data_IF_412474572767
#
_entry.id   IF_412474572767
#
_cell.length_a   1.000
_cell.length_b   1.000
_cell.length_c   1.000
_cell.angle_alpha   90.00
_cell.angle_beta   90.00
_cell.angle_gamma   90.00
#
_symmetry.space_group_name_H-M   'P 1'
#
loop_
_entity.id
_entity.type
_entity.pdbx_description
1 polymer ?
#
# COMPACT_ATOMS: atom_id res chain seq x y z
N UNK A 1 -1.26 24.83 72.99
CA UNK A 1 -1.80 25.12 71.90
C UNK A 1 -0.69 24.77 70.76
N UNK A 2 -0.96 23.04 70.58
CA UNK A 2 -0.24 22.01 69.27
C UNK A 2 -0.39 21.21 69.28
N UNK A 3 -2.03 20.71 68.92
CA UNK A 3 -2.68 19.31 68.86
C UNK A 3 -3.53 19.44 67.57
N UNK A 4 -3.37 20.22 66.95
CA UNK A 4 -4.57 20.02 65.78
C UNK A 4 -4.39 20.15 64.11
N UNK A 5 -2.61 20.34 63.86
CA UNK A 5 -1.88 19.95 62.53
C UNK A 5 -1.85 18.68 62.19
N UNK A 6 -2.01 17.49 62.73
CA UNK A 6 -1.48 16.17 62.52
C UNK A 6 -2.84 15.52 61.74
N UNK A 7 -4.19 15.67 62.47
CA UNK A 7 -5.19 15.25 62.33
C UNK A 7 -5.74 15.50 60.39
N UNK A 8 -5.62 16.87 60.17
CA UNK A 8 -5.58 17.44 58.72
C UNK A 8 -4.77 16.97 57.80
N UNK A 9 -3.46 16.57 58.03
CA UNK A 9 -2.85 16.37 56.67
C UNK A 9 -2.84 15.02 56.79
N UNK A 10 -3.54 14.37 57.78
CA UNK A 10 -3.93 12.37 57.07
C UNK A 10 -4.67 12.34 56.68
N UNK A 11 -6.13 13.08 56.88
CA UNK A 11 -7.02 13.47 56.29
C UNK A 11 -7.32 13.53 54.65
N UNK A 12 -5.95 14.54 54.39
CA UNK A 12 -5.88 15.37 52.69
C UNK A 12 -5.27 14.41 52.42
N UNK A 13 -3.92 13.16 52.85
CA UNK A 13 -3.73 12.60 52.04
C UNK A 13 -4.68 11.58 51.85
N UNK A 14 -5.37 11.01 52.88
CA UNK A 14 -6.36 9.98 52.55
C UNK A 14 -7.29 10.12 51.47
N UNK A 15 -7.80 11.26 51.25
CA UNK A 15 -8.70 11.69 50.12
C UNK A 15 -8.06 11.51 49.21
N UNK A 16 -6.87 11.96 49.22
CA UNK A 16 -5.79 12.02 47.68
C UNK A 16 -5.63 10.62 47.29
N UNK A 17 -5.20 9.71 48.10
CA UNK A 17 -5.29 7.95 47.70
C UNK A 17 -6.50 7.41 47.27
N UNK A 18 -7.85 7.86 48.24
CA UNK A 18 -9.22 7.26 47.49
C UNK A 18 -9.35 7.99 46.58
N UNK A 19 -8.96 9.05 46.27
CA UNK A 19 -9.63 9.75 44.32
C UNK A 19 -8.53 8.98 43.72
N UNK A 20 -7.06 8.72 44.02
CA UNK A 20 -6.20 8.68 42.81
C UNK A 20 -6.99 6.49 42.89
N UNK A 21 -7.30 6.33 43.59
CA UNK A 21 -7.99 4.69 43.51
C UNK A 21 -8.96 4.50 42.81
N UNK A 22 -9.85 5.83 43.06
CA UNK A 22 -11.16 5.81 42.56
C UNK A 22 -11.26 6.69 40.65
N UNK A 23 -10.01 7.09 41.13
CA UNK A 23 -9.59 7.69 39.03
C UNK A 23 -9.05 5.83 38.25
N UNK A 24 -8.41 5.37 38.89
CA UNK A 24 -7.93 3.73 38.61
C UNK A 24 -8.76 3.20 38.44
N UNK A 25 -9.88 2.75 38.99
CA UNK A 25 -11.32 2.11 39.09
C UNK A 25 -11.99 2.39 38.24
N UNK A 26 -12.18 3.51 37.34
CA UNK A 26 -12.50 4.34 37.36
C UNK A 26 -12.12 4.17 35.37
N UNK A 27 -11.26 4.29 35.20
CA UNK A 27 -9.87 3.99 33.91
C UNK A 27 -10.18 2.46 33.84
N UNK A 28 -9.92 1.81 34.80
CA UNK A 28 -10.50 0.35 34.43
C UNK A 28 -11.73 0.04 34.30
N UNK A 29 -12.85 0.17 34.50
CA UNK A 29 -14.21 0.11 34.33
C UNK A 29 -14.49 0.76 33.24
N UNK A 30 -14.38 1.61 32.46
CA UNK A 30 -14.43 2.82 31.40
C UNK A 30 -14.43 1.60 30.02
N UNK A 31 -15.42 0.91 29.64
CA UNK A 31 -15.12 0.37 28.62
C UNK A 31 -15.23 0.98 27.50
N UNK A 32 -14.56 2.40 27.42
CA UNK A 32 -14.06 3.14 27.06
C UNK A 32 -12.81 3.24 26.64
N UNK A 33 -12.32 2.90 27.52
CA UNK A 33 -10.70 2.52 27.47
C UNK A 33 -10.66 1.23 27.06
N UNK A 34 -10.58 0.77 25.92
CA UNK A 34 -11.11 -0.16 24.94
C UNK A 34 -9.29 -0.18 24.63
N UNK A 35 -8.86 -1.55 24.79
CA UNK A 35 -7.35 -1.64 24.57
C UNK A 35 -7.30 -1.46 23.06
N UNK A 36 -7.01 -0.62 22.33
CA UNK A 36 -7.24 -0.27 21.35
C UNK A 36 -6.36 -1.40 19.91
N UNK A 37 -7.41 -2.26 19.52
CA UNK A 37 -7.23 -3.52 18.61
C UNK A 37 -6.03 -3.06 17.47
N UNK A 38 -5.39 -3.64 17.62
CA UNK A 38 -4.20 -4.05 16.94
C UNK A 38 -5.26 -3.92 14.91
N UNK A 39 -4.62 -3.43 14.37
CA UNK A 39 -4.70 -3.11 13.61
C UNK A 39 -3.65 -3.62 12.27
N UNK A 40 -3.68 -4.53 11.96
CA UNK A 40 -2.60 -5.64 10.87
C UNK A 40 -2.45 -4.61 9.85
N UNK A 41 -1.90 -4.79 9.09
CA UNK A 41 -1.72 -4.16 7.53
C UNK A 41 -0.27 -4.73 6.56
N UNK A 42 -0.88 -5.54 5.76
CA UNK A 42 -0.10 -6.29 5.19
C UNK A 42 0.83 -5.39 3.70
N UNK A 43 2.16 -5.27 4.12
CA UNK A 43 3.08 -4.46 2.67
C UNK A 43 4.17 -5.26 2.64
N UNK A 44 4.38 -4.80 1.37
CA UNK A 44 5.51 -5.22 0.54
C UNK A 44 6.78 -3.87 -0.01
N UNK A 45 7.87 -4.31 0.14
CA UNK A 45 8.87 -3.21 -0.13
C UNK A 45 8.09 -2.89 -1.49
N UNK A 46 8.23 -1.40 -1.42
CA UNK A 46 7.41 -0.34 -2.81
C UNK A 46 8.44 0.81 -2.09
N UNK A 47 8.84 1.58 -3.01
CA UNK A 47 8.96 3.12 -2.45
C UNK A 47 8.71 3.48 -2.03
N UNK A 48 7.13 3.90 -2.34
CA UNK A 48 6.26 4.77 -1.89
C UNK A 48 5.32 4.30 -0.89
N UNK A 49 5.33 2.95 -0.41
CA UNK A 49 4.70 2.11 0.85
C UNK A 49 5.53 2.56 2.15
N UNK A 50 7.22 2.61 1.85
CA UNK A 50 8.02 3.46 2.64
C UNK A 50 7.49 4.16 4.04
N UNK A 51 6.99 5.05 3.42
CA UNK A 51 6.89 6.25 3.94
C UNK A 51 5.63 5.56 5.15
N UNK A 52 5.16 4.90 5.54
CA UNK A 52 4.64 3.84 6.60
C UNK A 52 5.21 3.91 7.63
N UNK A 53 6.66 3.43 7.40
CA UNK A 53 7.31 2.92 8.52
C UNK A 53 7.99 4.15 9.09
N UNK A 54 8.07 5.40 8.41
CA UNK A 54 8.19 6.85 9.14
C UNK A 54 6.88 6.75 9.88
N UNK A 55 6.07 7.18 9.27
CA UNK A 55 4.87 7.04 10.57
C UNK A 55 4.91 5.66 11.73
N UNK A 56 5.57 4.63 11.36
CA UNK A 56 5.72 3.73 12.79
C UNK A 56 6.71 4.16 13.42
N UNK A 57 7.62 4.48 12.83
CA UNK A 57 9.00 4.95 13.77
C UNK A 57 9.06 6.18 14.49
N UNK A 58 8.19 7.15 14.11
CA UNK A 58 7.96 8.26 14.46
C UNK A 58 6.55 8.48 15.68
N UNK A 59 5.66 7.52 15.42
CA UNK A 59 4.83 7.18 16.23
C UNK A 59 3.46 7.85 15.89
N UNK A 60 3.06 8.05 14.61
CA UNK A 60 2.37 8.74 14.56
C UNK A 60 1.56 7.85 14.22
N UNK A 61 1.07 6.36 13.98
CA UNK A 61 -0.11 6.24 14.46
C UNK A 61 -0.48 5.79 15.75
N UNK A 62 0.11 5.87 16.81
CA UNK A 62 -0.28 6.42 18.13
C UNK A 62 -1.05 7.71 18.34
N UNK A 63 -0.08 8.22 17.83
CA UNK A 63 -0.67 10.08 17.62
C UNK A 63 -2.00 10.38 17.19
N UNK A 64 -2.51 9.42 16.31
CA UNK A 64 -3.80 9.53 15.80
C UNK A 64 -4.59 8.63 16.34
N UNK A 65 -4.28 7.91 18.05
CA UNK A 65 -4.87 6.98 18.16
C UNK A 65 -5.24 5.98 17.65
N UNK A 66 -4.12 5.22 16.44
CA UNK A 66 -4.31 4.23 16.31
C UNK A 66 -2.65 3.63 17.01
N UNK A 67 -3.62 1.77 16.78
CA UNK A 67 -2.13 0.89 17.01
C UNK A 67 -2.30 0.06 15.98
N UNK A 68 -1.25 0.17 14.99
CA UNK A 68 -1.01 -0.69 13.59
C UNK A 68 0.35 -1.38 13.77
N UNK A 69 0.07 -2.91 13.36
CA UNK A 69 1.23 -3.74 13.19
C UNK A 69 1.21 -3.45 11.08
N UNK A 70 2.15 -3.02 10.64
CA UNK A 70 2.68 -3.67 9.68
C UNK A 70 3.49 -4.87 9.05
N UNK A 71 2.67 -6.13 8.83
CA UNK A 71 2.85 -7.08 8.41
C UNK A 71 4.41 -7.20 7.30
N UNK A 72 5.21 -7.51 7.14
CA UNK A 72 5.82 -7.27 6.10
C UNK A 72 5.95 -8.82 5.22
N UNK A 73 5.51 -8.51 4.02
CA UNK A 73 5.01 -10.11 3.05
C UNK A 73 6.20 -9.66 1.96
N UNK A 74 6.31 -10.65 1.20
CA UNK A 74 7.71 -10.48 -0.29
C UNK A 74 7.38 -10.07 -1.29
N UNK A 75 5.66 -9.57 -1.63
CA UNK A 75 5.27 -9.02 -2.74
C UNK A 75 3.78 -8.65 -2.21
N UNK A 76 3.24 -7.99 -3.93
CA UNK A 76 1.79 -7.44 -4.11
C UNK A 76 0.76 -9.02 -3.94
N UNK A 77 1.18 -10.00 -4.72
CA UNK A 77 0.80 -11.24 -4.75
C UNK A 77 0.12 -11.99 -3.02
N UNK A 78 1.48 -12.00 -2.28
CA UNK A 78 1.58 -12.52 -1.07
C UNK A 78 0.84 -11.60 0.09
N UNK A 79 0.91 -9.91 0.04
CA UNK A 79 -0.34 -9.38 0.71
C UNK A 79 -1.83 -9.74 0.37
N UNK A 80 -1.69 -9.25 -0.75
CA UNK A 80 -3.27 -9.93 -1.00
C UNK A 80 -3.78 -11.28 -1.06
N UNK A 81 -2.94 -12.53 -0.58
CA UNK A 81 -3.36 -13.42 0.01
C UNK A 81 -3.42 -14.12 1.49
N UNK A 82 -2.44 -13.04 2.18
CA UNK A 82 -2.53 -12.21 3.60
C UNK A 82 -3.89 -12.22 4.00
N UNK A 83 -4.79 -11.17 3.19
CA UNK A 83 -5.71 -10.42 3.36
C UNK A 83 -6.82 -11.35 2.91
N UNK A 84 -6.84 -11.88 2.22
CA UNK A 84 -8.03 -13.21 1.70
C UNK A 84 -7.84 -14.13 2.53
N UNK A 85 -6.73 -14.69 3.78
CA UNK A 85 -6.72 -15.62 4.53
C UNK A 85 -7.12 -15.07 5.59
N UNK A 86 -7.24 -13.85 5.92
CA UNK A 86 -7.57 -12.46 7.18
C UNK A 86 -6.10 -12.71 8.03
N UNK A 87 -5.08 -13.52 7.55
CA UNK A 87 -3.79 -12.70 8.14
C UNK A 87 -3.68 -11.38 8.79
N UNK A 88 -4.33 -10.78 7.95
CA UNK A 88 -4.28 -9.12 7.37
C UNK A 88 -5.68 -8.42 7.96
N UNK A 89 -5.83 -7.35 8.09
CA UNK A 89 -6.73 -6.62 8.33
C UNK A 89 -7.13 -6.08 7.06
N UNK A 90 -5.88 -5.15 6.89
CA UNK A 90 -5.91 -4.48 5.55
C UNK A 90 -4.56 -4.75 4.67
N UNK A 91 -4.94 -4.26 3.67
CA UNK A 91 -3.35 -4.28 2.97
C UNK A 91 -2.51 -2.59 2.17
N UNK A 92 -1.45 -2.49 2.59
CA UNK A 92 -0.84 -0.87 1.19
C UNK A 92 -0.04 -1.96 -0.15
N UNK A 93 -1.37 -1.73 -0.61
CA UNK A 93 -0.78 -2.30 -2.40
C UNK A 93 -2.02 -1.69 -3.17
N UNK A 94 -2.03 -1.97 -4.78
CA UNK A 94 -2.49 -1.08 -5.46
C UNK A 94 -4.05 -1.11 -5.46
N UNK A 95 -5.02 -0.91 -6.15
CA UNK A 95 -6.48 -1.04 -6.48
C UNK A 95 -6.75 -2.44 -7.48
N UNK A 96 -5.64 -2.71 -7.87
CA UNK A 96 -5.70 -3.93 -8.93
C UNK A 96 -5.44 -5.06 -7.92
N UNK A 97 -4.83 -5.36 -6.63
CA UNK A 97 -4.79 -6.42 -5.83
C UNK A 97 -6.15 -6.38 -4.75
N UNK A 98 -6.67 -5.15 -4.45
CA UNK A 98 -8.21 -4.61 -4.00
C UNK A 98 -8.83 -5.61 -4.85
N UNK A 99 -8.95 -5.39 -6.20
CA UNK A 99 -9.92 -5.59 -7.38
C UNK A 99 -10.10 -7.67 -6.84
N UNK A 100 -8.68 -8.09 -7.41
CA UNK A 100 -8.09 -9.19 -7.44
C UNK A 100 -8.21 -9.80 -6.16
N UNK A 101 -8.54 -8.75 -5.25
CA UNK A 101 -8.84 -10.14 -3.58
C UNK A 101 -9.98 -10.26 -3.60
N UNK A 102 -11.01 -9.76 -3.85
CA UNK A 102 -12.67 -9.75 -4.05
C UNK A 102 -12.96 -11.22 -5.23
N UNK A 103 -12.02 -10.56 -6.28
CA UNK A 103 -12.29 -11.51 -7.87
C UNK A 103 -11.69 -13.41 -6.96
N UNK A 104 -11.02 -13.25 -6.07
CA UNK A 104 -10.87 -14.89 -5.61
C UNK A 104 -11.15 -15.12 -4.78
N UNK A 105 -11.66 -14.02 -3.59
CA UNK A 105 -12.12 -14.72 -2.27
C UNK A 105 -13.49 -14.43 -2.07
N UNK A 106 -13.78 -12.86 -2.78
CA UNK A 106 -14.83 -12.66 -2.51
C UNK A 106 -14.85 -11.44 -0.78
N UNK A 107 -13.89 -11.27 -0.66
CA UNK A 107 -13.76 -10.17 0.58
C UNK A 107 -13.29 -8.61 -0.45
N UNK A 108 -14.52 -8.21 0.53
CA UNK A 108 -14.16 -6.37 0.29
C UNK A 108 -13.04 -6.17 0.90
N UNK A 109 -12.37 -5.12 0.37
CA UNK A 109 -11.26 -4.50 1.10
C UNK A 109 -11.96 -3.27 0.23
N UNK A 110 -12.33 -1.99 1.35
CA UNK A 110 -12.23 -0.50 0.79
C UNK A 110 -10.69 0.66 1.32
N UNK A 111 -10.87 1.38 0.04
CA UNK A 111 -9.39 2.21 0.06
C UNK A 111 -9.96 3.61 0.95
N UNK A 112 -9.35 3.28 2.01
CA UNK A 112 -9.21 4.43 2.69
C UNK A 112 -8.21 5.39 2.73
N UNK A 113 -7.30 5.53 2.24
CA UNK A 113 -6.25 6.45 1.79
C UNK A 113 -5.36 6.11 0.55
N UNK A 114 -5.55 6.97 0.06
CA UNK A 114 -4.00 6.70 -1.53
C UNK A 114 -3.33 7.12 -0.81
N UNK A 115 -1.97 6.04 -1.21
CA UNK A 115 -0.64 6.47 -0.90
C UNK A 115 0.21 7.44 -2.18
N UNK A 116 0.06 7.05 -3.21
CA UNK A 116 0.63 7.38 -4.21
C UNK A 116 -0.27 6.79 -5.59
N UNK A 117 0.27 7.68 -6.65
CA UNK A 117 0.10 6.80 -8.32
C UNK A 117 1.44 6.66 -8.74
N UNK A 118 1.25 5.62 -9.45
CA UNK A 118 2.41 5.54 -10.60
C UNK A 118 2.51 6.61 -11.75
N UNK A 119 3.81 7.45 -11.82
CA UNK A 119 3.42 7.44 -13.45
C UNK A 119 4.87 7.33 -14.37
N UNK A 120 4.97 5.90 -14.65
CA UNK A 120 6.71 5.55 -15.20
C UNK A 120 7.33 4.78 -14.39
N UNK A 121 6.75 4.45 -12.94
CA UNK A 121 7.77 3.48 -11.66
C UNK A 121 7.32 2.00 -11.92
N UNK A 122 5.87 1.47 -12.62
CA UNK A 122 5.74 0.48 -13.14
C UNK A 122 5.92 0.24 -14.53
N UNK A 123 7.15 -1.06 -14.83
CA UNK A 123 7.78 -1.41 -15.84
C UNK A 123 7.75 -2.18 -16.27
N UNK A 124 7.48 -2.53 -18.23
CA UNK A 124 8.19 -4.03 -18.74
C UNK A 124 9.84 -4.00 -18.68
N UNK A 125 10.47 -4.83 -18.45
CA UNK A 125 11.55 -4.53 -19.08
C UNK A 125 11.97 -5.81 -19.79
N UNK A 126 12.67 -5.40 -20.94
CA UNK A 126 12.85 -6.46 -22.01
C UNK A 126 14.63 -6.52 -22.17
N UNK A 127 14.57 -7.69 -22.25
CA UNK A 127 16.62 -7.84 -22.42
C UNK A 127 16.64 -7.18 -23.85
N UNK A 128 17.97 -6.56 -24.05
CA UNK A 128 18.57 -6.10 -25.19
C UNK A 128 18.58 -5.77 -26.21
N UNK A 129 17.86 -7.32 -26.76
CA UNK A 129 17.48 -7.81 -27.95
C UNK A 129 15.92 -7.62 -28.44
N UNK A 130 14.90 -6.90 -27.57
CA UNK A 130 13.77 -6.78 -27.20
C UNK A 130 13.66 -5.03 -27.48
N UNK A 131 12.98 -4.34 -27.78
CA UNK A 131 12.99 -2.44 -28.18
C UNK A 131 11.88 -2.33 -28.01
N UNK A 132 10.62 -3.64 -28.58
CA UNK A 132 9.17 -2.71 -28.54
C UNK A 132 8.73 -3.81 -27.39
N UNK A 133 7.22 -3.19 -27.26
CA UNK A 133 6.24 -4.68 -26.88
C UNK A 133 5.84 -4.98 -28.26
N UNK A 134 5.77 -4.70 -29.29
CA UNK A 134 5.24 -5.76 -30.75
C UNK A 134 6.37 -6.33 -31.08
N UNK A 135 7.97 -6.40 -30.46
CA UNK A 135 8.71 -7.76 -30.36
C UNK A 135 8.77 -8.56 -29.50
N UNK A 136 7.60 -8.79 -28.71
CA UNK A 136 7.14 -9.61 -27.78
C UNK A 136 6.36 -10.94 -28.42
N UNK A 137 5.79 -10.53 -29.25
CA UNK A 137 4.70 -12.00 -29.99
C UNK A 137 5.71 -13.23 -30.46
N UNK A 138 5.17 -13.95 -29.89
CA UNK A 138 5.78 -15.04 -29.56
C UNK A 138 7.09 -15.39 -28.50
N UNK A 139 7.36 -14.09 -27.40
CA UNK A 139 8.09 -13.90 -26.21
C UNK A 139 7.29 -14.61 -25.15
N UNK A 140 8.30 -14.79 -24.33
CA UNK A 140 8.07 -14.98 -22.64
C UNK A 140 7.95 -13.94 -22.04
N UNK A 141 7.21 -13.58 -21.41
CA UNK A 141 7.23 -12.44 -20.19
C UNK A 141 6.88 -12.92 -18.94
N UNK A 142 7.92 -12.77 -18.14
CA UNK A 142 7.68 -13.22 -16.89
C UNK A 142 6.69 -12.38 -15.92
N UNK A 143 5.71 -12.96 -15.25
CA UNK A 143 5.01 -11.80 -14.47
C UNK A 143 4.58 -12.35 -13.27
N UNK A 144 4.02 -11.76 -12.08
CA UNK A 144 3.61 -12.12 -10.85
C UNK A 144 1.76 -12.19 -11.12
N UNK A 145 1.44 -13.32 -10.71
CA UNK A 145 0.27 -13.99 -11.61
C UNK A 145 -0.92 -12.96 -10.39
N UNK A 146 -1.79 -12.89 -10.70
CA UNK A 146 -3.19 -12.16 -10.05
C UNK A 146 -2.61 -10.88 -9.27
N UNK A 147 -2.34 -10.11 -10.16
CA UNK A 147 -1.54 -8.77 -9.63
C UNK A 147 -1.07 -7.88 -10.32
N UNK A 148 -0.83 -6.83 -9.68
CA UNK A 148 -0.33 -5.20 -11.06
C UNK A 148 0.34 -5.15 -11.95
N UNK A 149 1.98 -6.91 -11.58
CA UNK A 149 2.19 -7.64 -13.10
C UNK A 149 1.47 -7.86 -14.21
N UNK A 150 -0.02 -9.11 -13.42
CA UNK A 150 -0.50 -9.39 -15.13
C UNK A 150 -1.24 -7.68 -15.64
N UNK A 151 -1.82 -7.29 -14.76
CA UNK A 151 -2.57 -6.11 -15.15
C UNK A 151 -1.61 -5.00 -15.98
N UNK A 152 -0.53 -4.43 -16.06
CA UNK A 152 0.70 -3.89 -16.71
C UNK A 152 0.66 -4.66 -18.02
N UNK A 153 1.13 -5.54 -17.66
CA UNK A 153 1.04 -6.57 -19.17
C UNK A 153 -0.13 -6.56 -19.91
N UNK A 154 -1.54 -7.13 -19.40
CA UNK A 154 -2.11 -6.77 -20.15
C UNK A 154 -2.72 -5.27 -20.91
N UNK A 155 -2.65 -4.46 -20.12
CA UNK A 155 -2.51 -2.94 -20.90
C UNK A 155 -1.70 -2.53 -21.89
N UNK A 156 -0.10 -3.25 -21.79
CA UNK A 156 0.34 -2.59 -22.73
C UNK A 156 0.08 -4.08 -23.82
N UNK A 157 -0.12 -4.76 -24.14
CA UNK A 157 -0.77 -5.57 -24.84
C UNK A 157 -1.93 -4.90 -25.53
N UNK A 158 -3.19 -4.60 -25.01
CA UNK A 158 -4.17 -4.16 -25.05
C UNK A 158 -3.55 -2.58 -26.21
N UNK A 159 -3.03 -1.90 -25.65
CA UNK A 159 -2.46 -0.82 -26.47
C UNK A 159 -2.09 -0.76 -27.35
N UNK A 160 -1.39 -1.98 -27.89
CA UNK A 160 -0.53 -2.57 -28.90
C UNK A 160 -1.00 -3.22 -30.00
N UNK A 161 -2.05 -3.63 -29.66
CA UNK A 161 -3.37 -4.38 -30.69
C UNK A 161 -2.70 -5.97 -30.86
N UNK A 162 -2.19 -6.15 -29.67
CA UNK A 162 -1.86 -7.66 -29.21
C UNK A 162 -2.37 -8.36 -28.51
N UNK A 163 -2.86 -9.32 -29.03
CA UNK A 163 -3.90 -10.59 -28.02
C UNK A 163 -3.17 -11.53 -26.97
N UNK A 164 -3.82 -11.33 -26.06
CA UNK A 164 -2.51 -12.80 -25.11
C UNK A 164 -2.08 -13.72 -25.15
N UNK A 165 -3.15 -13.93 -26.44
CA UNK A 165 -2.24 -15.64 -26.75
C UNK A 165 -1.30 -15.53 -27.87
N UNK A 166 -0.90 -14.22 -28.25
CA UNK A 166 0.43 -14.19 -29.33
C UNK A 166 1.85 -13.87 -28.43
N UNK A 167 1.50 -14.15 -26.96
CA UNK A 167 2.95 -13.88 -26.34
C UNK A 167 2.75 -15.49 -24.97
N UNK A 168 3.77 -15.81 -23.99
CA UNK A 168 3.86 -16.49 -23.12
C UNK A 168 4.08 -16.04 -22.17
N UNK A 169 3.01 -16.05 -21.19
CA UNK A 169 3.37 -15.68 -20.06
C UNK A 169 3.65 -16.61 -18.84
N UNK A 170 4.87 -16.40 -18.18
CA UNK A 170 5.86 -16.89 -17.12
C UNK A 170 5.02 -16.42 -15.65
N UNK A 171 4.63 -16.93 -14.90
CA UNK A 171 4.39 -17.34 -13.53
C UNK A 171 5.28 -17.56 -13.08
N UNK A 172 5.63 -16.33 -12.23
CA UNK A 172 7.08 -16.32 -10.92
C UNK A 172 7.24 -15.85 -10.13
N UNK A 173 7.79 -15.50 -9.28
CA UNK A 173 7.78 -15.00 -8.00
C UNK A 173 8.72 -13.66 -8.37
N UNK A 174 8.33 -12.63 -7.92
CA UNK A 174 9.08 -11.33 -7.95
C UNK A 174 10.72 -11.23 -8.26
N UNK A 175 11.12 -11.94 -7.07
CA UNK A 175 12.72 -12.13 -7.05
C UNK A 175 13.25 -13.29 -7.90
N UNK A 176 12.87 -13.67 -8.25
CA UNK A 176 13.70 -14.60 -9.40
C UNK A 176 13.57 -13.72 -10.95
N UNK A 177 12.56 -13.09 -11.24
CA UNK A 177 12.01 -12.27 -12.47
C UNK A 177 13.84 -11.77 -12.72
N UNK A 178 14.78 -10.87 -12.08
CA UNK A 178 15.75 -10.33 -12.66
C UNK A 178 17.11 -11.77 -13.14
N UNK A 179 16.72 -12.63 -12.38
CA UNK A 179 17.83 -13.52 -12.77
C UNK A 179 17.22 -14.49 -13.90
N UNK A 180 16.19 -14.72 -14.23
CA UNK A 180 14.90 -15.45 -15.19
C UNK A 180 15.24 -14.29 -16.62
N UNK A 181 15.68 -13.35 -16.70
CA UNK A 181 16.02 -12.11 -17.74
C UNK A 181 17.13 -12.38 -17.77
N UNK A 182 17.73 -11.90 -16.80
CA UNK A 182 19.68 -12.28 -17.20
C UNK A 182 19.93 -13.79 -17.87
N UNK A 183 19.28 -14.79 -17.56
CA UNK A 183 19.58 -16.24 -18.32
C UNK A 183 18.72 -16.29 -19.43
N UNK A 184 17.77 -15.62 -19.78
CA UNK A 184 17.33 -16.00 -21.17
C UNK A 184 16.21 -16.55 -21.14
N UNK A 185 15.91 -16.95 -19.62
CA UNK A 185 14.42 -18.12 -19.38
C UNK A 185 13.47 -17.14 -19.30
N UNK A 186 13.17 -16.57 -19.72
CA UNK A 186 12.36 -15.28 -20.18
C UNK A 186 12.90 -13.96 -21.26
N UNK A 187 11.97 -13.49 -21.74
CA UNK A 187 12.49 -12.16 -22.95
C UNK A 187 12.24 -10.93 -22.07
N UNK A 188 10.99 -10.94 -21.43
CA UNK A 188 10.48 -9.36 -20.99
C UNK A 188 10.02 -10.15 -19.45
N UNK A 189 10.18 -8.91 -18.56
CA UNK A 189 10.20 -9.12 -16.86
C UNK A 189 8.91 -7.55 -17.07
N UNK A 190 7.79 -7.31 -15.95
CA UNK A 190 7.87 -6.56 -15.03
C UNK A 190 8.34 -6.10 -14.20
N UNK A 191 8.72 -5.03 -13.59
CA UNK A 191 9.11 -4.50 -12.56
C UNK A 191 9.13 -3.08 -11.89
N UNK A 192 9.28 -3.10 -10.63
CA UNK A 192 8.93 -1.76 -10.11
C UNK A 192 10.13 -1.32 -8.93
N UNK A 193 10.22 0.05 -8.43
CA UNK A 193 11.29 0.22 -7.53
C UNK A 193 10.96 -0.19 -5.94
N UNK A 194 11.82 -0.71 -5.70
CA UNK A 194 13.43 -0.37 -5.76
C UNK A 194 14.29 -1.27 -7.11
N UNK A 195 13.47 -2.57 -6.86
CA UNK A 195 14.20 -3.46 -8.02
C UNK A 195 14.61 -3.11 -9.24
N UNK A 196 13.71 -2.41 -10.20
CA UNK A 196 13.52 -2.23 -11.55
C UNK A 196 14.95 -0.97 -11.66
N UNK A 197 15.00 -0.31 -10.34
CA UNK A 197 16.44 0.31 -10.37
C UNK A 197 17.78 -0.56 -10.56
N UNK A 198 17.73 -1.17 -9.47
CA UNK A 198 18.89 -2.25 -9.57
C UNK A 198 18.88 -3.06 -11.14
N UNK A 199 18.02 -3.15 -11.48
CA UNK A 199 18.13 -4.14 -12.55
C UNK A 199 18.26 -3.09 -14.11
N UNK A 200 18.10 -2.19 -14.04
CA UNK A 200 18.65 -1.23 -14.89
C UNK A 200 20.06 -0.55 -14.50
N UNK A 201 19.97 -0.84 -13.68
CA UNK A 201 22.17 -0.55 -13.32
C UNK A 201 22.65 -1.66 -13.36
N UNK A 202 22.38 -2.79 -13.23
CA UNK A 202 23.30 -4.01 -13.22
C UNK A 202 22.84 -4.86 -14.53
N UNK A 203 22.06 -4.89 -15.41
CA UNK A 203 22.03 -5.45 -16.68
C UNK A 203 21.52 -4.29 -17.68
N UNK A 204 22.26 -4.14 -19.16
CA UNK A 204 21.37 -4.16 -20.00
C UNK A 204 19.76 -4.42 -20.04
N UNK A 205 19.26 -3.42 -20.41
CA UNK A 205 17.72 -3.27 -19.92
C UNK A 205 16.62 -2.46 -20.59
N UNK A 206 15.81 -2.89 -21.80
CA UNK A 206 15.15 -1.76 -22.46
C UNK A 206 13.60 -1.30 -21.28
N UNK A 207 13.14 -0.45 -21.24
CA UNK A 207 12.08 -0.04 -20.94
C UNK A 207 10.89 0.03 -22.12
N UNK A 208 10.19 -1.11 -22.29
CA UNK A 208 9.21 -1.38 -23.36
C UNK A 208 8.12 -0.48 -23.40
N UNK A 209 7.37 -0.44 -21.56
CA UNK A 209 6.55 -0.02 -21.39
C UNK A 209 6.81 0.60 -19.94
N UNK A 210 5.47 1.46 -19.85
CA UNK A 210 5.48 1.58 -18.25
C UNK A 210 4.19 2.73 -17.81
N UNK A 211 4.47 2.75 -16.47
CA UNK A 211 2.76 3.38 -16.26
C UNK A 211 2.16 4.67 -16.82
N UNK A 212 3.54 5.71 -17.17
CA UNK A 212 2.87 6.89 -17.50
C UNK A 212 2.06 6.74 -18.81
N UNK A 213 2.35 5.38 -19.56
CA UNK A 213 1.33 5.55 -20.79
C UNK A 213 -0.35 5.32 -20.22
N UNK A 214 -0.34 5.27 -19.08
CA UNK A 214 -1.40 4.52 -18.55
C UNK A 214 -2.21 5.65 -17.25
N UNK A 215 -2.08 7.11 -17.14
CA UNK A 215 -2.00 7.64 -15.97
C UNK A 215 -3.22 7.47 -15.33
N UNK A 216 -3.22 7.63 -14.01
CA UNK A 216 -4.03 6.83 -12.86
C UNK A 216 -4.72 6.00 -12.72
N UNK A 217 -4.09 4.70 -13.30
CA UNK A 217 -4.57 3.25 -13.41
C UNK A 217 -4.26 2.54 -12.45
N UNK A 218 -2.90 2.98 -11.49
CA UNK A 218 -2.09 2.68 -10.90
C UNK A 218 -2.05 3.17 -9.84
N UNK A 219 -2.69 3.54 -8.87
CA UNK A 219 -3.17 3.55 -7.60
C UNK A 219 -2.90 2.46 -6.29
N UNK A 220 -1.85 3.62 -5.91
CA UNK A 220 -1.27 2.34 -4.20
C UNK A 220 -2.45 3.25 -2.90
N UNK A 221 -2.92 2.20 -2.54
CA UNK A 221 -3.32 2.68 -1.51
C UNK A 221 -3.24 1.79 -0.12
N UNK A 222 -4.00 2.36 0.93
CA UNK A 222 -4.60 1.58 1.82
C UNK A 222 -5.80 1.07 1.88
N UNK A 223 -6.04 -0.13 1.85
CA UNK A 223 -7.38 -0.39 1.69
C UNK A 223 -7.48 -1.78 3.17
N UNK A 224 -8.80 -1.70 3.73
CA UNK A 224 -9.16 -2.53 4.83
C UNK A 224 -10.56 -3.03 4.47
N UNK A 225 -10.31 -3.90 5.05
CA UNK A 225 -11.48 -5.20 5.27
C UNK A 225 -12.90 -4.78 5.77
N UNK A 226 -13.84 -4.35 4.63
CA UNK A 226 -15.12 -3.79 4.98
C UNK A 226 -15.66 -3.85 6.25
N UNK A 227 -15.48 -5.32 7.36
CA UNK A 227 -16.03 -5.19 8.62
C UNK A 227 -15.19 -4.68 9.67
N UNK A 228 -13.92 -4.63 9.22
CA UNK A 228 -12.93 -4.07 10.15
C UNK A 228 -13.52 -2.18 10.07
N UNK A 229 -13.61 -1.71 9.44
CA UNK A 229 -14.15 -0.67 9.23
C UNK A 229 -15.80 -0.17 9.68
N UNK A 230 -16.17 -1.50 9.17
CA UNK A 230 -17.62 -1.15 10.12
C UNK A 230 -17.73 -1.00 11.59
N UNK A 231 -16.69 -1.53 12.48
CA UNK A 231 -16.53 -1.62 13.57
C UNK A 231 -15.31 -0.48 13.95
N UNK A 232 -14.94 0.41 13.27
CA UNK A 232 -13.81 0.98 13.56
C UNK A 232 -14.08 2.46 12.86
N UNK A 233 -15.25 2.83 12.52
CA UNK A 233 -15.55 4.12 11.79
C UNK A 233 -14.59 5.75 11.67
N UNK A 234 -13.87 5.50 12.76
CA UNK A 234 -13.20 6.62 12.68
C UNK A 234 -11.16 6.34 11.93
N UNK A 235 -11.83 4.85 11.64
CA UNK A 235 -10.12 4.41 11.23
C UNK A 235 -9.84 5.08 10.12
N UNK A 236 -10.37 5.74 8.98
CA UNK A 236 -10.32 6.50 8.01
C UNK A 236 -9.56 7.75 8.66
N UNK A 237 -9.91 8.56 9.10
CA UNK A 237 -9.92 9.96 9.38
C UNK A 237 -8.46 9.81 9.92
N UNK A 238 -8.46 8.67 11.31
CA UNK A 238 -6.91 8.29 12.03
C UNK A 238 -5.96 8.05 10.76
N UNK A 239 -5.93 7.49 10.32
CA UNK A 239 -4.94 6.81 8.45
C UNK A 239 -4.66 8.15 7.94
N UNK A 240 -5.79 9.51 7.59
CA UNK A 240 -5.49 10.37 6.72
C UNK A 240 -4.63 11.34 7.83
N UNK A 241 -4.87 11.58 9.26
CA UNK A 241 -3.90 12.37 9.80
C UNK A 241 -2.89 11.99 10.01
N UNK A 242 -2.35 10.32 10.29
CA UNK A 242 -0.95 9.95 10.16
C UNK A 242 -0.16 9.81 8.74
N UNK A 243 -0.57 10.02 7.61
CA UNK A 243 -0.65 10.00 6.43
C UNK A 243 0.05 12.08 6.60
N UNK A 244 -1.05 12.66 6.34
CA UNK A 244 -0.52 14.19 7.24
C UNK A 244 0.80 14.40 7.93
N UNK A 245 0.78 13.99 8.87
CA UNK A 245 1.87 13.79 10.05
C UNK A 245 3.42 13.00 9.05
N UNK A 246 2.96 12.40 8.40
CA UNK A 246 3.90 11.49 7.84
C UNK A 246 4.36 12.59 6.70
N UNK A 247 3.80 12.91 5.60
CA UNK A 247 4.20 13.86 4.87
C UNK A 247 4.93 15.27 5.24
N UNK A 248 4.57 15.76 6.14
CA UNK A 248 5.17 16.73 6.85
C UNK A 248 6.32 16.65 7.56
N UNK A 249 6.12 15.58 7.98
CA UNK A 249 7.88 14.81 9.04
C UNK A 249 8.36 14.81 7.15
N UNK A 250 8.17 14.14 6.29
CA UNK A 250 9.42 13.50 5.70
C UNK A 250 9.54 15.10 4.53
N UNK A 251 8.84 16.16 4.42
CA UNK A 251 8.72 17.98 3.86
C UNK A 251 10.50 18.15 4.75
N UNK A 252 9.64 18.92 6.34
CA UNK A 252 10.34 19.23 7.75
C UNK A 252 11.88 18.55 7.83
N UNK A 253 11.97 17.49 7.75
CA UNK A 253 13.47 16.30 8.27
C UNK A 253 14.16 15.19 6.79
N UNK A 254 13.62 16.06 5.93
CA UNK A 254 14.29 15.36 4.68
C UNK A 254 15.32 14.74 4.76
N UNK A 255 16.60 14.61 5.24
CA UNK A 255 17.28 13.99 5.48
C UNK A 255 17.19 12.84 6.67
N UNK A 256 16.62 13.15 7.46
CA UNK A 256 16.43 11.98 8.26
C UNK A 256 15.02 11.05 8.36
N UNK A 257 14.62 11.44 7.09
CA UNK A 257 13.09 10.71 7.09
C UNK A 257 13.90 9.89 5.60
N UNK A 258 14.61 10.69 4.44
CA UNK A 258 15.43 9.50 3.34
C UNK A 258 16.37 8.49 4.30
N UNK A 259 17.16 9.27 5.12
CA UNK A 259 18.01 7.53 5.90
C UNK A 259 16.87 6.91 6.55
N UNK A 260 15.56 6.85 6.95
CA UNK A 260 14.79 5.85 7.34
C UNK A 260 14.28 5.25 6.17
N UNK A 261 14.41 5.97 5.22
CA UNK A 261 13.44 5.03 3.68
C UNK A 261 14.22 4.15 2.83
N UNK A 262 15.91 4.72 2.89
CA UNK A 262 17.04 4.24 2.20
C UNK A 262 17.48 2.49 3.64
N UNK A 263 17.55 3.19 4.57
CA UNK A 263 18.01 1.84 5.39
C UNK A 263 17.19 0.63 5.19
N UNK A 264 15.80 0.58 5.10
CA UNK A 264 15.28 -0.25 4.88
C UNK A 264 15.00 -1.23 3.84
N UNK A 265 15.10 -0.41 2.58
CA UNK A 265 15.00 -0.73 1.06
C UNK A 265 16.92 -1.05 0.57
N UNK A 266 17.45 -0.77 1.54
CA UNK A 266 18.65 -1.12 1.60
C UNK A 266 19.61 -0.40 -0.13
N UNK A 267 19.57 0.90 -0.02
CA UNK A 267 19.78 1.67 -1.49
C UNK A 267 20.25 2.75 -1.01
N UNK A 268 20.73 3.81 -2.16
CA UNK A 268 21.33 4.76 -1.77
C UNK A 268 19.91 5.87 -1.88
N UNK A 269 20.53 6.73 -1.28
CA UNK A 269 19.47 8.29 -0.94
C UNK A 269 19.26 8.56 -2.71
N UNK A 270 20.30 8.56 -3.20
CA UNK A 270 20.33 8.85 -5.06
C UNK A 270 19.41 8.11 -5.70
N UNK A 271 19.35 6.90 -5.38
CA UNK A 271 18.58 5.69 -5.75
C UNK A 271 17.16 6.14 -5.69
N UNK A 272 16.61 6.16 -4.57
CA UNK A 272 15.53 6.40 -3.90
C UNK A 272 15.17 7.75 -4.58
N UNK A 273 15.58 8.80 -4.66
CA UNK A 273 15.11 10.27 -5.31
C UNK A 273 14.73 9.40 -6.63
N UNK A 274 15.74 8.80 -7.40
CA UNK A 274 15.27 8.33 -9.01
C UNK A 274 14.02 7.51 -9.07
N UNK A 275 13.73 7.09 -8.10
CA UNK A 275 12.79 5.63 -7.98
C UNK A 275 11.81 6.74 -7.72
N UNK A 276 11.54 7.73 -7.01
CA UNK A 276 10.72 8.87 -6.25
C UNK A 276 9.98 9.77 -7.35
N UNK A 277 11.15 10.03 -8.56
CA UNK A 277 10.77 11.17 -9.53
C UNK A 277 9.91 10.26 -10.60
N UNK A 278 9.29 9.07 -10.23
CA UNK A 278 8.02 8.34 -11.04
C UNK A 278 6.87 7.40 -10.52
N UNK A 279 7.23 8.54 -8.84
CA UNK A 279 5.83 7.86 -7.99
C UNK A 279 5.28 9.66 -7.82
N UNK A 280 4.00 9.52 -7.61
CA UNK A 280 3.12 10.86 -7.22
C UNK A 280 2.68 11.04 -5.94
N UNK A 281 3.71 10.52 -4.64
CA UNK A 281 2.16 10.74 -3.09
C UNK A 281 1.60 11.62 -2.97
N UNK A 282 0.41 11.22 -3.00
CA UNK A 282 -0.75 11.97 -2.79
C UNK A 282 -1.08 12.57 -0.92
N UNK A 283 -0.98 13.70 -1.35
CA UNK A 283 -0.86 14.99 -0.49
C UNK A 283 -2.43 14.83 0.45
N UNK A 284 -2.71 15.27 1.41
CA UNK A 284 -3.37 15.59 2.32
C UNK A 284 -4.68 15.93 1.77
N UNK A 285 -4.85 17.25 1.32
CA UNK A 285 -5.69 17.98 0.24
C UNK A 285 -5.99 17.16 -1.01
N UNK A 286 -5.27 16.38 -1.62
CA UNK A 286 -5.87 15.82 -2.35
C UNK A 286 -6.73 14.53 -2.37
N UNK A 287 -6.55 14.20 -1.62
CA UNK A 287 -7.42 12.56 -0.40
C UNK A 287 -9.00 13.30 -1.48
N UNK A 288 -9.36 14.55 -1.30
CA UNK A 288 -10.80 14.69 -1.58
C UNK A 288 -11.22 14.72 -2.83
N UNK A 289 -9.98 14.40 -4.11
CA UNK A 289 -10.28 14.46 -5.10
C UNK A 289 -10.61 12.93 -5.03
N UNK A 290 -10.28 11.80 -4.37
CA UNK A 290 -10.32 10.37 -4.40
C UNK A 290 -12.08 10.35 -4.04
N UNK A 291 -12.08 11.13 -2.73
CA UNK A 291 -13.11 10.48 -1.59
C UNK A 291 -14.63 11.03 -2.02
N UNK A 292 -14.19 12.15 -2.35
CA UNK A 292 -15.57 13.18 -2.30
C UNK A 292 -15.85 13.59 -3.94
N UNK A 293 -14.53 13.45 -4.71
CA UNK A 293 -14.88 14.45 -6.35
C UNK A 293 -15.21 12.98 -7.00
N UNK A 294 -15.16 11.29 -6.85
CA UNK A 294 -15.35 10.78 -7.90
C UNK A 294 -13.84 9.74 -8.09
N UNK A 295 -12.77 10.52 -8.03
CA UNK A 295 -11.60 10.09 -9.28
C UNK A 295 -11.01 8.04 -8.45
N UNK A 296 -11.47 7.84 -7.37
CA UNK A 296 -10.92 6.51 -6.65
C UNK A 296 -12.28 5.73 -7.76
N UNK A 297 -14.06 6.14 -7.94
CA UNK A 297 -14.62 5.72 -8.49
C UNK A 297 -14.59 5.35 -10.48
N UNK A 298 -13.71 6.48 -10.84
CA UNK A 298 -13.24 6.06 -12.12
C UNK A 298 -12.13 5.49 -12.00
N UNK A 299 -11.27 5.22 -11.41
CA UNK A 299 -10.12 4.62 -11.28
C UNK A 299 -10.33 3.06 -11.34
N UNK A 300 -11.40 2.41 -10.05
CA UNK A 300 -11.91 1.43 -9.51
C UNK A 300 -12.89 0.84 -10.94
N UNK A 301 -13.70 1.63 -11.55
CA UNK A 301 -14.15 1.33 -12.75
C UNK A 301 -13.11 1.09 -14.22
N UNK A 302 -11.89 2.01 -14.32
CA UNK A 302 -11.15 1.71 -15.38
C UNK A 302 -10.01 0.26 -15.14
N UNK A 303 -9.76 -0.04 -13.94
CA UNK A 303 -9.19 -1.31 -13.21
C UNK A 303 -9.59 -2.31 -13.40
N UNK A 304 -11.44 -2.19 -12.89
CA UNK A 304 -12.46 -3.49 -13.26
C UNK A 304 -12.28 -3.79 -14.56
N UNK A 305 -12.44 -3.17 -15.30
CA UNK A 305 -12.59 -3.11 -16.88
C UNK A 305 -11.37 -4.47 -17.50
N UNK A 306 -10.17 -4.32 -16.62
CA UNK A 306 -8.86 -5.07 -17.14
C UNK A 306 -9.29 -6.06 -15.80
N UNK A 307 -9.83 -6.34 -14.97
CA UNK A 307 -9.18 -7.12 -14.16
C UNK A 307 -10.40 -8.45 -13.95
N UNK A 308 -11.61 -8.29 -14.43
CA UNK A 308 -12.84 -8.90 -14.49
C UNK A 308 -13.25 -9.28 -15.86
N UNK A 309 -12.00 -8.57 -17.25
CA UNK A 309 -12.22 -8.80 -18.32
C UNK A 309 -12.69 -10.20 -18.96
N UNK A 310 -12.38 -11.45 -18.26
CA UNK A 310 -12.89 -12.85 -18.78
C UNK A 310 -13.72 -13.28 -18.13
N UNK A 311 -14.52 -12.44 -16.87
CA UNK A 311 -15.52 -13.07 -16.09
C UNK A 311 -16.65 -13.48 -16.80
N UNK A 312 -17.36 -14.20 -16.75
CA UNK A 312 -18.96 -14.34 -17.53
C UNK A 312 -19.12 -13.65 -15.76
N UNK A 313 -19.21 -12.91 -15.04
CA UNK A 313 -19.81 -12.21 -14.19
C UNK A 313 -21.23 -10.74 -14.07
N UNK A 314 -22.37 -10.97 -13.68
CA UNK A 314 -22.55 -9.88 -13.39
C UNK A 314 -22.82 -8.89 -12.84
N UNK A 315 -23.18 -7.93 -13.57
CA UNK A 315 -22.22 -6.60 -13.26
C UNK A 315 -22.20 -6.41 -11.92
N UNK A 316 -20.55 -5.97 -11.51
CA UNK A 316 -20.06 -5.89 -10.11
C UNK A 316 -20.43 -4.17 -9.79
N UNK A 317 -20.54 -4.36 -8.75
CA UNK A 317 -21.46 -3.23 -7.74
C UNK A 317 -20.07 -2.57 -7.29
N UNK A 318 -19.37 -1.86 -7.87
CA UNK A 318 -18.32 -0.82 -7.17
C UNK A 318 -18.31 0.56 -6.63
N UNK A 319 -19.87 0.59 -5.97
CA UNK A 319 -20.13 1.46 -5.37
C UNK A 319 -19.44 0.49 -3.75
N UNK A 320 -19.06 -0.89 -3.60
CA UNK A 320 -19.31 -1.64 -2.48
C UNK A 320 -17.71 -1.49 -1.75
N UNK A 321 -17.08 -1.29 -2.79
CA UNK A 321 -15.53 -0.90 -2.51
C UNK A 321 -15.24 0.43 -2.00
N UNK A 322 -16.20 1.58 -1.80
CA UNK A 322 -15.97 2.79 -1.81
C UNK A 322 -16.44 2.58 -0.50
N UNK A 323 -15.52 3.35 0.70
CA UNK A 323 -15.74 3.99 1.85
C UNK A 323 -16.76 4.92 1.91
N UNK A 324 -17.79 4.45 3.15
CA UNK A 324 -18.94 6.08 3.06
C UNK A 324 -18.69 5.93 4.60
N UNK A 325 -18.44 7.40 5.00
CA UNK A 325 -18.82 7.51 6.42
C UNK A 325 -19.88 7.32 6.68
#
# INVERSE_FOLDING_TARGET
MSQNFSGKRNTITFLLIAATLLLLVYISSNPYVSKLETIRIGIHQCTGHEHLFIAKKQGFFKQAGLDVELVELSSLTEVRRAFERGKVDGMASTLIEVLEAFKYSGKIAQPVLIIDYSNGADEILGSTKINTIKELKGKKIGVESGSLSTYLVSRALEMNDIKSSEVVIMPMELHDMPIALKTGKVDAITSYPPTSVAIKKQMGVNVLFDSSTIPNEILDVIAINKEVLKINPELQKQLLQTWKLTLDYTRNYSEEAYNILTERLMISVNDFKQAMDHINLVGHHEQSQYFKEGLLMESLLKTGEVVFKHLEVEEIDYSQFIYNE
#
